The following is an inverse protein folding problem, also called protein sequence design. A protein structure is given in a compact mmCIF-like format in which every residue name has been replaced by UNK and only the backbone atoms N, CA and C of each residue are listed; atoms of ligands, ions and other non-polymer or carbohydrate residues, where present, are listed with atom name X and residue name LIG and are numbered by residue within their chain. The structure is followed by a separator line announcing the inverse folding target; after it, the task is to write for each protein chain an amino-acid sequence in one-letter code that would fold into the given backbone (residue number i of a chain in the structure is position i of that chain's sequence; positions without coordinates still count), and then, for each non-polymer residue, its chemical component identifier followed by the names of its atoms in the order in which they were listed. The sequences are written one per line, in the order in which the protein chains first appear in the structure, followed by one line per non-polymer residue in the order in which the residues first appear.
data_IF_560275602889
#
_entry.id   IF_560275602889
#
_cell.length_a   1.000
_cell.length_b   1.000
_cell.length_c   1.000
_cell.angle_alpha   90.00
_cell.angle_beta   90.00
_cell.angle_gamma   90.00
#
_symmetry.space_group_name_H-M   'P 1'
#
loop_
_entity.id
_entity.type
_entity.pdbx_description
1 polymer ?
#
# COMPACT_ATOMS: atom_id res chain seq x y z
N UNK A 1 -14.47 10.15 16.10
CA UNK A 1 -14.51 9.79 14.39
C UNK A 1 -13.72 9.38 13.78
N UNK A 2 -12.25 9.70 13.67
CA UNK A 2 -11.21 9.55 13.01
C UNK A 2 -10.96 7.95 13.20
N UNK A 3 -11.16 7.49 14.50
CA UNK A 3 -10.39 6.28 15.06
C UNK A 3 -11.28 5.07 14.40
N UNK A 4 -11.93 4.99 13.75
CA UNK A 4 -12.75 3.86 13.14
C UNK A 4 -11.63 3.56 11.43
N UNK A 5 -11.05 4.79 11.10
CA UNK A 5 -10.89 3.93 9.81
C UNK A 5 -8.79 3.85 10.19
N UNK A 6 -8.73 4.13 11.26
CA UNK A 6 -6.84 3.71 11.99
C UNK A 6 -6.76 2.31 12.12
N UNK A 7 -7.92 1.34 12.63
CA UNK A 7 -7.86 -0.15 12.84
C UNK A 7 -6.84 -0.66 11.62
N UNK A 8 -6.47 -1.75 12.26
CA UNK A 8 -5.84 -2.89 11.14
C UNK A 8 -7.33 -3.69 10.90
N UNK A 9 -7.16 -3.98 9.43
CA UNK A 9 -8.66 -4.58 8.79
C UNK A 9 -7.88 -6.13 8.51
N UNK A 10 -8.28 -7.43 8.86
CA UNK A 10 -8.08 -8.36 8.55
C UNK A 10 -7.43 -8.59 6.41
N UNK A 11 -8.17 -7.57 5.77
CA UNK A 11 -8.33 -7.53 4.38
C UNK A 11 -7.06 -7.43 3.15
N UNK A 12 -5.98 -7.86 4.05
CA UNK A 12 -5.32 -8.04 2.85
C UNK A 12 -3.91 -8.93 3.31
N UNK A 13 -3.75 -9.90 2.98
CA UNK A 13 -2.46 -10.79 3.28
C UNK A 13 -1.70 -9.99 2.64
N UNK A 14 -1.25 -8.93 3.79
CA UNK A 14 -0.02 -8.26 3.10
C UNK A 14 1.64 -9.14 2.93
N UNK A 15 1.56 -10.14 3.45
CA UNK A 15 2.55 -11.01 3.36
C UNK A 15 2.64 -11.99 2.15
N UNK A 16 1.74 -11.77 1.82
CA UNK A 16 1.07 -12.52 0.49
C UNK A 16 2.69 -12.27 -0.42
N UNK A 17 3.27 -13.61 -1.30
CA UNK A 17 4.51 -13.07 -2.18
C UNK A 17 4.21 -13.03 -3.08
N UNK A 18 2.63 -12.71 -4.11
CA UNK A 18 2.29 -12.31 -4.76
C UNK A 18 2.08 -10.87 -4.47
N UNK A 19 1.52 -10.02 -3.54
CA UNK A 19 1.24 -8.59 -2.91
C UNK A 19 2.77 -8.21 -3.04
N UNK A 20 3.92 -8.65 -2.18
CA UNK A 20 5.58 -8.18 -2.00
C UNK A 20 6.28 -8.45 -3.62
N UNK A 21 6.09 -9.18 -4.53
CA UNK A 21 6.32 -9.20 -5.61
C UNK A 21 5.83 -7.86 -6.55
N UNK A 22 4.68 -7.52 -6.72
CA UNK A 22 4.11 -6.31 -6.99
C UNK A 22 4.40 -5.14 -6.42
N UNK A 23 4.37 -5.29 -5.17
CA UNK A 23 5.56 -3.80 -4.53
C UNK A 23 6.51 -3.84 -5.05
N UNK A 24 7.44 -4.94 -5.76
CA UNK A 24 8.88 -4.72 -5.46
C UNK A 24 9.18 -4.01 -7.13
N UNK A 25 8.05 -4.80 -7.77
CA UNK A 25 7.88 -4.75 -9.17
C UNK A 25 7.44 -3.14 -9.67
N UNK A 26 6.16 -2.44 -8.75
CA UNK A 26 5.98 -1.21 -8.94
C UNK A 26 7.33 -0.53 -8.22
N UNK A 27 7.79 -0.48 -8.04
CA UNK A 27 9.11 0.09 -6.93
C UNK A 27 8.80 1.14 -5.90
N UNK A 28 7.46 1.29 -5.55
CA UNK A 28 7.02 2.37 -4.65
C UNK A 28 7.47 2.31 -3.47
N UNK A 29 8.83 1.81 -2.75
CA UNK A 29 9.14 1.86 -1.65
C UNK A 29 10.60 2.69 -2.41
N UNK A 30 10.69 3.06 -3.67
CA UNK A 30 11.64 4.05 -3.81
C UNK A 30 11.28 5.48 -4.20
N UNK A 31 9.92 5.91 -4.05
CA UNK A 31 9.09 6.98 -4.18
C UNK A 31 8.89 7.35 -2.88
N UNK A 32 8.95 8.78 -3.25
CA UNK A 32 8.30 9.61 -1.69
C UNK A 32 6.75 9.23 -1.60
N UNK A 33 7.02 9.71 -0.20
CA UNK A 33 5.58 9.49 0.26
C UNK A 33 4.47 9.68 -0.30
N UNK A 34 3.80 10.63 -0.88
CA UNK A 34 3.05 11.32 -1.73
C UNK A 34 2.76 10.92 -3.36
N UNK A 35 4.17 10.32 -3.75
CA UNK A 35 4.03 10.51 -5.16
C UNK A 35 3.73 8.31 -4.95
N UNK A 36 3.95 7.86 -3.93
CA UNK A 36 3.67 6.74 -4.10
C UNK A 36 2.18 6.50 -3.25
N UNK A 37 1.44 7.26 -2.52
CA UNK A 37 -0.17 7.40 -2.81
C UNK A 37 -0.66 7.64 -3.94
N UNK A 38 -0.44 8.45 -4.72
CA UNK A 38 -0.54 8.80 -6.03
C UNK A 38 -0.85 7.82 -7.03
N UNK A 39 0.19 6.95 -7.08
CA UNK A 39 0.84 6.04 -7.54
C UNK A 39 -0.48 4.90 -7.57
N UNK A 40 -0.68 4.41 -6.10
CA UNK A 40 -1.51 3.49 -6.18
C UNK A 40 -2.87 4.00 -6.33
N UNK A 41 -3.68 5.13 -6.00
CA UNK A 41 -4.77 5.66 -6.51
C UNK A 41 -4.86 5.76 -8.12
N UNK A 42 -3.19 5.98 -8.74
CA UNK A 42 -3.64 6.25 -10.40
C UNK A 42 -3.87 7.81 -10.77
N UNK A 43 -3.62 8.86 -9.91
CA UNK A 43 -3.81 10.26 -9.97
C UNK A 43 -3.14 10.41 -10.54
#
# INVERSE_FOLDING_TARGET
MKDKYLRETRMVDFSNPAIQKLIQNMKWKEMGEFERIKAIYNM
#
